data_IF_142212754170
#
_entry.id   IF_142212754170
#
_cell.length_a   1.000
_cell.length_b   1.000
_cell.length_c   1.000
_cell.angle_alpha   90.00
_cell.angle_beta   90.00
_cell.angle_gamma   90.00
#
_symmetry.space_group_name_H-M   'P 1'
#
loop_
_entity.id
_entity.type
_entity.pdbx_description
1 polymer ?
#
# COMPACT_ATOMS: atom_id res chain seq x y z
N UNK A 1 20.21 -19.58 -7.24
CA UNK A 1 19.45 -20.38 -7.96
C UNK A 1 20.66 -20.72 -8.96
N UNK A 2 21.25 -20.00 -9.80
CA UNK A 2 21.81 -20.04 -10.95
C UNK A 2 23.14 -21.18 -11.00
N UNK A 3 23.68 -20.76 -9.42
CA UNK A 3 24.69 -21.47 -9.13
C UNK A 3 24.54 -23.34 -9.42
N UNK A 4 23.02 -23.50 -8.71
CA UNK A 4 22.45 -24.56 -8.40
C UNK A 4 21.40 -25.06 -10.00
N UNK A 5 21.94 -24.80 -11.19
CA UNK A 5 21.34 -24.86 -12.35
C UNK A 5 19.99 -24.33 -12.42
N UNK A 6 19.06 -23.65 -11.86
CA UNK A 6 17.95 -23.38 -11.67
C UNK A 6 17.29 -22.10 -12.45
N UNK A 7 17.05 -22.11 -13.35
CA UNK A 7 16.24 -20.58 -14.30
C UNK A 7 15.83 -19.75 -12.88
N UNK A 8 16.35 -18.37 -13.37
CA UNK A 8 15.72 -17.57 -12.59
C UNK A 8 14.55 -16.64 -13.44
N UNK A 9 13.37 -16.52 -13.15
CA UNK A 9 12.33 -15.54 -13.44
C UNK A 9 12.37 -14.26 -13.07
N UNK A 10 13.11 -13.45 -13.51
CA UNK A 10 13.19 -12.20 -12.97
C UNK A 10 14.50 -11.31 -13.90
N UNK A 11 14.54 -10.42 -13.32
CA UNK A 11 16.07 -9.49 -13.82
C UNK A 11 17.53 -9.89 -13.33
N UNK A 12 18.41 -9.70 -14.33
CA UNK A 12 19.71 -9.99 -13.74
C UNK A 12 20.24 -8.94 -12.68
N UNK A 13 20.63 -9.64 -11.65
CA UNK A 13 21.18 -9.09 -10.06
C UNK A 13 21.71 -7.76 -9.71
N UNK A 14 22.47 -7.79 -10.52
CA UNK A 14 23.17 -6.22 -11.55
C UNK A 14 21.51 -5.38 -11.57
N UNK A 15 20.49 -5.69 -12.26
CA UNK A 15 20.09 -4.92 -12.32
C UNK A 15 18.86 -4.66 -11.06
N UNK A 16 18.76 -5.67 -10.34
CA UNK A 16 17.86 -5.44 -8.80
C UNK A 16 18.72 -4.56 -8.02
N UNK A 17 20.26 -4.54 -7.70
CA UNK A 17 21.17 -4.28 -7.26
C UNK A 17 21.09 -3.00 -7.24
N UNK A 18 21.18 -2.84 -8.33
CA UNK A 18 21.57 -1.06 -9.10
C UNK A 18 20.01 -0.31 -9.00
N UNK A 19 19.05 -0.91 -9.15
CA UNK A 19 17.90 0.04 -9.35
C UNK A 19 17.32 -0.14 -7.40
N UNK A 20 17.92 -0.95 -6.43
CA UNK A 20 17.14 -1.02 -5.45
C UNK A 20 18.13 0.03 -4.68
N UNK A 21 19.15 0.70 -5.01
CA UNK A 21 19.85 1.73 -4.06
C UNK A 21 19.58 2.79 -4.90
N UNK A 22 18.81 3.36 -3.98
CA UNK A 22 18.03 4.89 -4.79
C UNK A 22 19.30 5.78 -5.00
N UNK A 23 20.25 6.03 -4.82
CA UNK A 23 21.11 6.83 -4.61
C UNK A 23 21.98 6.21 -6.38
N UNK A 24 21.99 4.67 -6.09
CA UNK A 24 22.96 4.09 -7.30
C UNK A 24 21.60 4.85 -8.59
N UNK A 25 20.48 4.35 -8.46
CA UNK A 25 19.40 4.39 -9.68
C UNK A 25 19.54 5.65 -10.01
N UNK A 26 19.18 6.34 -9.01
CA UNK A 26 19.30 8.25 -9.60
C UNK A 26 20.06 8.80 -10.20
N UNK A 27 21.85 8.21 -10.32
CA UNK A 27 23.19 8.54 -11.02
C UNK A 27 22.36 7.47 -12.17
N UNK A 28 22.29 6.53 -12.26
CA UNK A 28 22.05 6.28 -13.78
C UNK A 28 20.78 6.16 -14.61
N UNK A 29 19.77 7.02 -13.95
CA UNK A 29 18.61 7.55 -14.74
C UNK A 29 19.05 9.06 -14.88
N UNK A 30 19.82 9.80 -14.41
CA UNK A 30 20.32 10.78 -14.81
C UNK A 30 21.22 10.62 -16.02
N UNK A 31 22.08 9.77 -15.83
CA UNK A 31 23.16 9.25 -16.84
C UNK A 31 22.47 8.57 -18.17
N UNK A 32 21.18 8.07 -18.44
CA UNK A 32 20.55 7.80 -19.02
C UNK A 32 19.26 8.88 -19.79
N UNK A 33 19.57 10.21 -18.86
CA UNK A 33 19.04 11.31 -19.74
C UNK A 33 17.27 11.22 -19.01
N UNK A 34 17.31 10.82 -18.03
CA UNK A 34 15.86 10.74 -17.25
C UNK A 34 16.04 11.73 -16.04
N UNK A 35 14.99 12.08 -15.97
CA UNK A 35 15.02 13.18 -14.53
C UNK A 35 14.43 12.71 -13.41
N UNK A 36 15.03 12.64 -12.22
CA UNK A 36 14.49 12.09 -11.33
C UNK A 36 13.99 13.51 -10.59
N UNK A 37 13.20 12.86 -9.17
CA UNK A 37 12.53 13.47 -8.13
C UNK A 37 13.39 14.79 -8.07
N UNK A 38 13.50 15.94 -7.65
CA UNK A 38 14.47 17.13 -7.67
C UNK A 38 15.34 17.02 -6.35
N UNK A 39 16.30 16.38 -6.43
CA UNK A 39 16.82 16.16 -5.06
C UNK A 39 18.37 15.90 -5.08
N UNK A 40 19.09 15.31 -4.09
CA UNK A 40 20.46 14.85 -3.70
C UNK A 40 20.83 13.69 -4.55
N UNK A 41 21.86 13.55 -5.09
CA UNK A 41 22.58 12.30 -5.96
C UNK A 41 23.89 11.35 -4.34
N UNK A 42 23.91 12.36 -3.72
CA UNK A 42 25.21 11.86 -2.56
C UNK A 42 24.35 11.85 -1.18
N UNK A 43 24.79 11.02 -0.10
CA UNK A 43 23.68 11.14 1.51
C UNK A 43 24.63 12.64 2.04
N UNK A 44 23.61 12.78 2.62
CA UNK A 44 23.30 14.60 3.74
C UNK A 44 23.86 13.91 5.09
N UNK A 45 24.62 15.00 5.68
CA UNK A 45 25.21 14.79 7.04
C UNK A 45 25.07 15.83 7.46
N UNK A 46 24.95 16.78 7.02
CA UNK A 46 25.03 18.33 7.70
C UNK A 46 23.40 18.91 7.32
N UNK A 47 22.93 19.56 8.48
CA UNK A 47 21.30 20.25 8.67
C UNK A 47 21.13 21.48 7.57
N UNK A 48 22.83 21.85 7.62
CA UNK A 48 23.04 22.86 6.46
C UNK A 48 22.62 22.67 5.01
N UNK A 49 22.92 21.20 5.21
CA UNK A 49 23.15 21.03 3.38
C UNK A 49 20.99 21.24 3.23
N UNK A 50 20.41 20.25 4.44
CA UNK A 50 19.11 20.34 3.61
C UNK A 50 18.71 21.72 3.76
N UNK A 51 18.70 22.44 4.56
CA UNK A 51 18.35 24.19 4.34
C UNK A 51 19.16 24.79 2.99
N UNK A 52 19.80 24.55 2.33
CA UNK A 52 20.63 24.91 1.31
C UNK A 52 19.59 24.42 0.14
N UNK A 53 19.38 23.36 0.61
CA UNK A 53 18.68 22.43 -0.71
C UNK A 53 17.38 23.22 -0.94
N UNK A 54 16.43 23.04 0.42
CA UNK A 54 15.16 23.79 0.51
C UNK A 54 15.40 25.31 -0.04
N UNK A 55 16.03 25.92 0.32
CA UNK A 55 16.30 27.19 -0.45
C UNK A 55 16.50 27.68 -2.11
N UNK A 56 17.10 26.37 -2.49
CA UNK A 56 17.55 26.20 -3.75
C UNK A 56 15.90 25.55 -4.98
N UNK A 57 15.51 24.92 -4.07
CA UNK A 57 14.71 24.14 -4.80
C UNK A 57 13.16 24.01 -3.56
N UNK A 58 12.68 24.54 -3.06
CA UNK A 58 11.64 25.60 -2.40
C UNK A 58 11.25 24.20 -1.55
N UNK A 59 10.45 24.80 -0.47
CA UNK A 59 9.99 24.24 0.66
C UNK A 59 8.77 23.16 0.19
N UNK A 60 8.18 22.73 1.01
CA UNK A 60 8.99 21.07 1.88
C UNK A 60 9.84 20.85 1.01
N UNK A 61 10.92 19.95 2.04
CA UNK A 61 11.71 18.86 1.22
C UNK A 61 11.33 17.43 1.84
N UNK A 62 11.91 16.49 1.49
CA UNK A 62 11.87 15.08 2.07
C UNK A 62 13.60 14.92 2.59
N UNK A 63 13.50 14.78 3.55
CA UNK A 63 14.81 13.35 4.04
C UNK A 63 14.20 12.01 4.19
N UNK A 64 15.19 11.62 3.31
CA UNK A 64 14.91 10.12 2.90
C UNK A 64 16.09 9.30 3.15
N UNK A 65 15.64 7.67 4.04
CA UNK A 65 16.60 7.09 4.08
C UNK A 65 17.25 6.64 2.73
N UNK A 66 18.51 6.41 2.26
CA UNK A 66 19.29 5.59 0.92
C UNK A 66 18.93 4.67 1.03
N UNK A 67 19.11 3.73 2.15
CA UNK A 67 18.54 2.49 2.06
C UNK A 67 17.14 2.01 2.34
N UNK A 68 16.37 0.99 2.10
CA UNK A 68 15.11 0.84 2.08
C UNK A 68 13.62 1.37 1.13
N UNK A 69 12.63 0.80 1.68
CA UNK A 69 11.63 1.28 1.01
C UNK A 69 9.70 1.17 1.49
N UNK A 70 8.74 1.51 0.98
CA UNK A 70 8.14 1.19 1.50
C UNK A 70 7.49 2.46 2.21
N UNK A 71 8.33 3.41 1.99
CA UNK A 71 7.62 5.17 3.21
C UNK A 71 8.08 5.22 4.33
N UNK A 72 9.24 4.22 4.84
CA UNK A 72 9.80 3.98 5.80
C UNK A 72 11.39 5.21 5.89
N UNK A 73 11.55 5.87 6.89
CA UNK A 73 12.56 7.20 7.12
C UNK A 73 12.18 8.35 6.14
N UNK A 74 11.33 8.72 5.93
CA UNK A 74 10.80 9.60 4.99
C UNK A 74 10.39 10.44 6.42
N UNK A 75 11.36 12.04 6.18
CA UNK A 75 10.48 12.92 7.21
C UNK A 75 10.64 14.03 6.20
N UNK A 76 9.24 14.53 6.15
CA UNK A 76 8.89 16.15 5.88
C UNK A 76 9.37 17.12 6.51
N UNK A 77 10.07 18.16 5.99
CA UNK A 77 10.26 18.93 6.34
C UNK A 77 9.83 20.41 5.90
N UNK A 78 9.02 21.36 6.51
CA UNK A 78 8.32 22.83 6.15
C UNK A 78 9.10 23.71 5.95
N UNK A 79 10.62 23.89 7.07
CA UNK A 79 11.81 25.22 6.61
C UNK A 79 12.65 24.41 7.57
N UNK A 80 13.45 26.17 7.66
CA UNK A 80 15.18 25.68 7.87
C UNK A 80 14.98 25.24 9.40
N UNK A 81 14.16 25.76 10.01
CA UNK A 81 13.99 25.54 11.83
C UNK A 81 13.95 23.91 12.13
N UNK A 82 13.13 23.01 10.99
CA UNK A 82 12.86 21.71 11.70
C UNK A 82 14.41 20.68 10.82
N UNK A 83 15.13 21.22 9.98
CA UNK A 83 16.14 20.57 9.29
C UNK A 83 16.92 19.80 10.39
N UNK A 84 17.26 20.24 11.21
CA UNK A 84 18.76 19.16 12.12
C UNK A 84 17.49 18.31 12.85
N UNK A 85 16.16 18.60 13.26
CA UNK A 85 15.88 17.32 13.92
C UNK A 85 15.13 16.09 13.27
N UNK A 86 14.94 16.49 11.75
CA UNK A 86 14.21 15.57 11.25
C UNK A 86 15.30 15.11 10.11
N UNK A 87 16.83 15.32 10.20
CA UNK A 87 17.87 14.79 9.43
C UNK A 87 18.18 13.50 10.65
N UNK A 88 18.40 14.18 11.61
CA UNK A 88 18.69 13.29 12.86
C UNK A 88 17.62 11.76 13.20
N UNK A 89 16.34 12.29 13.09
CA UNK A 89 15.30 11.72 12.98
C UNK A 89 15.74 10.55 12.20
N UNK A 90 15.39 10.42 10.99
CA UNK A 90 15.48 10.14 9.41
C UNK A 90 16.84 8.70 9.66
N UNK A 91 17.50 9.40 9.97
CA UNK A 91 19.18 8.96 9.65
C UNK A 91 19.09 7.69 11.15
N UNK A 92 18.73 8.37 12.19
CA UNK A 92 18.61 7.01 13.48
C UNK A 92 17.64 6.13 12.84
N UNK A 93 16.63 6.41 12.54
CA UNK A 93 15.11 5.26 12.05
C UNK A 93 15.91 4.50 11.06
N UNK A 94 16.52 5.06 10.23
CA UNK A 94 17.17 4.47 8.83
C UNK A 94 18.41 3.34 9.65
N UNK A 95 18.80 3.96 10.73
CA UNK A 95 20.53 3.35 11.08
C UNK A 95 19.34 2.13 12.00
N UNK A 96 18.40 2.16 12.23
CA UNK A 96 17.63 0.86 13.20
C UNK A 96 16.92 -0.14 12.25
N UNK A 97 16.34 0.17 11.54
CA UNK A 97 15.73 -0.40 10.26
C UNK A 97 16.39 -1.12 9.46
N UNK A 98 17.15 -0.31 8.98
CA UNK A 98 18.57 -1.11 7.36
C UNK A 98 19.81 -1.54 7.98
N UNK A 99 20.26 -1.24 9.17
CA UNK A 99 21.70 -0.95 9.57
C UNK A 99 22.44 0.21 8.68
N UNK A 100 22.24 1.25 8.18
CA UNK A 100 22.80 2.60 7.39
C UNK A 100 21.44 3.45 7.59
N UNK A 101 22.39 4.45 8.33
CA UNK A 101 22.07 5.49 8.59
C UNK A 101 21.86 7.24 7.06
N UNK A 102 22.38 6.90 6.29
CA UNK A 102 22.54 7.43 4.95
C UNK A 102 21.05 7.62 4.73
N UNK A 103 21.08 9.62 4.81
CA UNK A 103 20.31 10.09 4.23
C UNK A 103 20.09 10.66 2.76
N UNK A 104 19.21 11.37 2.03
CA UNK A 104 19.26 12.23 0.74
C UNK A 104 18.25 12.91 1.09
N UNK A 105 18.26 13.93 0.09
CA UNK A 105 17.20 15.03 0.07
C UNK A 105 16.54 14.77 -0.85
N UNK A 106 15.16 14.97 -1.13
CA UNK A 106 14.22 15.14 -2.48
C UNK A 106 13.29 16.67 -1.95
N UNK A 107 12.55 17.22 -3.59
CA UNK A 107 11.72 18.03 -3.18
C UNK A 107 10.30 17.18 -2.92
N UNK A 108 10.07 17.80 -1.93
CA UNK A 108 8.12 17.02 -1.63
C UNK A 108 6.93 17.77 -2.11
N UNK A 109 5.86 17.08 -2.87
CA UNK A 109 4.95 17.37 -3.84
C UNK A 109 3.76 17.17 -2.86
N UNK A 110 3.26 18.18 -2.68
CA UNK A 110 2.27 18.11 -2.12
C UNK A 110 0.99 17.34 -2.29
N UNK A 111 0.23 17.51 -3.73
CA UNK A 111 -0.51 16.70 -4.49
C UNK A 111 -0.35 15.91 -5.60
N UNK A 112 1.15 15.03 -5.57
CA UNK A 112 1.47 14.40 -6.74
C UNK A 112 0.41 13.66 -7.36
N UNK A 113 0.40 13.18 -8.79
CA UNK A 113 0.01 11.81 -9.12
C UNK A 113 1.18 10.59 -9.17
N UNK A 114 0.39 9.68 -8.79
CA UNK A 114 1.68 8.13 -8.70
C UNK A 114 1.29 7.80 -10.30
N UNK A 115 2.20 8.26 -11.47
CA UNK A 115 1.84 7.30 -12.86
C UNK A 115 3.10 6.34 -13.09
N UNK A 116 2.88 4.89 -13.59
CA UNK A 116 3.70 4.02 -13.61
C UNK A 116 4.07 3.54 -14.91
N UNK A 117 4.77 3.04 -15.84
CA UNK A 117 4.48 2.47 -17.09
C UNK A 117 5.46 1.35 -16.84
N UNK A 118 5.08 0.14 -17.11
CA UNK A 118 5.21 -1.53 -17.24
C UNK A 118 6.38 -1.39 -18.42
N UNK A 119 7.41 -2.08 -18.01
CA UNK A 119 8.23 -1.99 -19.34
C UNK A 119 8.19 -4.50 -19.34
N UNK A 120 8.62 -4.34 -20.22
CA UNK A 120 9.09 -6.25 -20.66
C UNK A 120 10.70 -6.14 -21.96
N UNK A 121 11.29 -6.90 -20.73
CA UNK A 121 12.50 -6.93 -21.58
C UNK A 121 12.79 -8.31 -21.90
N UNK A 122 13.85 -8.73 -23.11
CA UNK A 122 14.25 -10.29 -23.11
C UNK A 122 15.58 -10.01 -23.31
N UNK A 123 16.72 -10.94 -22.98
CA UNK A 123 17.79 -11.22 -22.97
C UNK A 123 18.62 -11.11 -24.75
N UNK A 124 17.79 -10.35 -25.42
CA UNK A 124 17.90 -10.34 -26.95
C UNK A 124 18.01 -9.00 -27.07
N UNK A 125 18.08 -8.39 -26.08
CA UNK A 125 17.79 -6.58 -26.95
C UNK A 125 16.54 -5.86 -27.29
N UNK A 126 15.46 -7.29 -27.21
CA UNK A 126 14.23 -6.67 -27.20
C UNK A 126 13.86 -5.75 -25.99
N UNK A 127 13.09 -4.90 -26.01
CA UNK A 127 12.16 -3.89 -25.20
C UNK A 127 11.19 -3.01 -25.17
N UNK A 128 10.05 -3.34 -24.76
CA UNK A 128 8.69 -2.47 -24.78
C UNK A 128 8.38 -1.88 -23.41
N UNK A 129 7.47 -0.84 -23.59
CA UNK A 129 6.38 -0.34 -23.13
C UNK A 129 5.04 -0.99 -23.48
N UNK A 130 4.62 -1.43 -22.05
CA UNK A 130 3.06 -1.83 -22.42
C UNK A 130 1.99 -0.65 -22.07
N UNK A 131 2.77 0.61 -22.11
CA UNK A 131 1.51 1.49 -21.62
C UNK A 131 1.85 2.00 -19.89
N UNK A 132 1.20 3.26 -19.83
CA UNK A 132 1.16 3.84 -18.12
C UNK A 132 -0.42 3.39 -17.30
N UNK A 133 -0.20 3.32 -16.01
CA UNK A 133 -1.26 3.41 -15.19
C UNK A 133 -1.22 4.48 -14.00
N UNK A 134 -2.34 4.06 -14.01
CA UNK A 134 -2.52 5.23 -12.41
C UNK A 134 -2.94 4.84 -11.23
N UNK A 135 -1.66 4.77 -10.28
CA UNK A 135 -1.72 4.63 -8.95
C UNK A 135 -1.96 5.41 -7.94
N UNK A 136 -2.62 6.41 -8.00
CA UNK A 136 -2.64 7.56 -7.19
C UNK A 136 -3.55 7.64 -5.75
N UNK A 137 -4.65 6.51 -6.03
CA UNK A 137 -5.69 6.24 -4.88
C UNK A 137 -4.55 5.17 -3.74
N UNK A 138 -4.21 5.81 -2.71
CA UNK A 138 -3.61 4.62 -2.07
C UNK A 138 -3.80 5.33 -0.43
N UNK A 139 -3.43 4.13 0.45
CA UNK A 139 -3.60 4.86 1.84
C UNK A 139 -2.07 3.99 2.32
N UNK A 140 -1.89 5.58 2.91
CA UNK A 140 -0.40 5.48 3.79
C UNK A 140 0.55 4.75 2.73
N UNK A 141 0.66 4.63 1.28
CA UNK A 141 1.71 4.69 0.39
C UNK A 141 1.05 2.82 -0.28
N UNK A 142 0.01 2.61 0.33
CA UNK A 142 -0.80 0.97 -0.16
C UNK A 142 -1.53 1.44 -1.22
N UNK A 143 -1.14 1.11 -2.54
CA UNK A 143 -2.68 1.15 -3.68
C UNK A 143 -3.61 0.13 -3.02
N UNK A 144 -4.94 1.00 -3.56
CA UNK A 144 -6.20 0.61 -2.97
C UNK A 144 -6.72 0.23 -4.53
N UNK A 145 -6.71 1.39 -5.47
CA UNK A 145 -7.27 1.02 -6.77
C UNK A 145 -6.42 1.87 -8.08
N UNK A 146 -6.42 0.99 -8.60
CA UNK A 146 -5.26 1.30 -9.81
C UNK A 146 -5.98 1.09 -11.30
N UNK A 147 -5.60 1.89 -12.32
CA UNK A 147 -6.40 2.19 -13.73
C UNK A 147 -5.36 2.10 -15.01
N UNK A 148 -5.82 1.66 -16.20
CA UNK A 148 -4.79 1.88 -17.24
C UNK A 148 -5.59 1.76 -17.99
N UNK A 149 -5.34 3.07 -19.36
CA UNK A 149 -4.36 4.16 -19.32
C UNK A 149 -4.35 5.24 -18.17
N UNK A 150 -3.59 5.85 -17.62
CA UNK A 150 -3.90 6.90 -16.75
C UNK A 150 -4.57 8.24 -17.35
N UNK A 151 -5.58 8.47 -16.69
CA UNK A 151 -6.83 9.42 -16.73
C UNK A 151 -6.35 10.87 -16.47
N UNK A 152 -6.45 11.80 -17.47
CA UNK A 152 -6.05 12.77 -17.25
C UNK A 152 -4.32 13.52 -17.54
N UNK A 153 -3.74 12.51 -17.83
CA UNK A 153 -2.30 12.72 -17.93
C UNK A 153 -1.86 13.01 -19.38
N UNK A 154 -1.66 14.63 -19.63
CA UNK A 154 -1.26 14.58 -21.49
C UNK A 154 -0.83 13.46 -22.08
N UNK A 155 -0.87 13.25 -22.94
CA UNK A 155 -0.26 12.88 -24.26
C UNK A 155 1.08 12.92 -24.48
N UNK A 156 1.77 14.36 -24.22
CA UNK A 156 3.15 14.68 -24.43
C UNK A 156 3.74 14.16 -23.68
N UNK A 157 3.07 14.20 -22.36
CA UNK A 157 3.97 13.66 -20.52
C UNK A 157 4.09 12.13 -21.01
N UNK A 158 2.73 11.93 -21.06
CA UNK A 158 2.60 10.10 -21.28
C UNK A 158 3.36 9.41 -22.55
N UNK A 159 3.77 10.04 -23.79
CA UNK A 159 4.96 10.04 -24.73
C UNK A 159 6.51 9.96 -23.89
N UNK A 160 6.47 10.91 -23.29
CA UNK A 160 7.81 11.13 -22.61
C UNK A 160 7.94 10.05 -21.30
N UNK A 161 6.97 10.02 -20.70
CA UNK A 161 7.27 8.81 -19.63
C UNK A 161 7.49 7.45 -19.96
N UNK A 162 6.78 6.59 -21.33
CA UNK A 162 7.44 5.88 -21.79
C UNK A 162 8.88 5.83 -22.43
N UNK A 163 9.20 6.61 -23.00
CA UNK A 163 10.35 7.23 -23.76
C UNK A 163 11.54 6.77 -22.56
N UNK A 164 11.05 7.71 -21.23
CA UNK A 164 12.09 7.36 -20.13
C UNK A 164 11.88 6.13 -19.43
N UNK A 165 10.98 5.08 -19.01
CA UNK A 165 10.49 3.83 -18.75
C UNK A 165 11.62 2.83 -19.61
N UNK A 166 11.72 2.94 -20.84
CA UNK A 166 12.94 2.13 -21.89
C UNK A 166 13.88 2.53 -21.75
N UNK A 167 14.27 4.07 -21.68
CA UNK A 167 16.02 4.56 -20.90
C UNK A 167 16.57 3.95 -20.38
N UNK A 168 15.45 3.62 -19.41
CA UNK A 168 15.92 3.55 -17.77
C UNK A 168 15.76 1.76 -17.73
N UNK A 169 15.43 0.92 -18.59
CA UNK A 169 15.35 -0.62 -18.57
C UNK A 169 17.01 -0.70 -19.34
N UNK A 170 16.87 0.14 -20.67
CA UNK A 170 18.13 -0.17 -21.34
C UNK A 170 19.01 0.44 -20.22
N UNK A 171 19.70 1.56 -19.72
CA UNK A 171 20.54 1.44 -18.66
C UNK A 171 21.53 0.80 -17.73
N UNK A 172 20.29 0.02 -17.12
CA UNK A 172 19.98 -1.64 -15.91
C UNK A 172 20.35 -2.56 -16.57
N UNK A 173 20.35 -2.81 -18.09
CA UNK A 173 20.37 -4.26 -18.76
C UNK A 173 19.29 -4.95 -18.28
N UNK A 174 18.31 -4.39 -18.28
CA UNK A 174 16.87 -5.22 -17.75
C UNK A 174 16.33 -5.93 -18.56
N UNK A 175 15.74 -7.57 -17.65
CA UNK A 175 15.37 -8.60 -18.57
C UNK A 175 13.73 -8.96 -17.50
N UNK A 176 13.30 -9.35 -18.52
CA UNK A 176 11.74 -9.61 -17.56
C UNK A 176 10.66 -8.51 -17.48
N UNK A 177 9.58 -8.91 -16.63
CA UNK A 177 8.56 -7.45 -16.38
C UNK A 177 9.25 -6.59 -15.33
N UNK A 178 9.56 -5.40 -15.68
CA UNK A 178 9.59 -4.23 -14.52
C UNK A 178 8.94 -3.27 -14.80
N UNK A 179 8.43 -2.32 -14.08
CA UNK A 179 7.63 -1.48 -13.63
C UNK A 179 8.66 -0.53 -13.53
N UNK A 180 8.87 1.04 -13.95
CA UNK A 180 9.31 2.39 -14.05
C UNK A 180 8.09 3.38 -13.30
N UNK A 181 8.03 3.96 -11.69
CA UNK A 181 7.23 4.72 -11.24
C UNK A 181 7.46 6.31 -11.46
N UNK A 182 6.78 6.89 -11.54
CA UNK A 182 6.93 8.44 -11.90
C UNK A 182 6.10 9.25 -10.71
N UNK A 183 6.65 10.83 -10.62
CA UNK A 183 5.47 11.13 -10.00
C UNK A 183 5.20 12.17 -10.98
N UNK A 184 4.23 12.89 -11.43
CA UNK A 184 3.90 13.86 -11.96
C UNK A 184 2.27 14.72 -11.28
N UNK A 185 3.19 15.99 -11.40
CA UNK A 185 2.28 17.21 -10.64
C UNK A 185 1.59 18.06 -11.60
N UNK A 186 0.29 17.85 -11.55
CA UNK A 186 -0.40 18.65 -13.13
C UNK A 186 -0.58 19.62 -12.31
N UNK A 187 0.06 20.45 -11.24
CA UNK A 187 -0.21 21.98 -10.67
C UNK A 187 1.12 22.77 -12.04
N UNK A 188 2.04 21.99 -11.56
CA UNK A 188 3.18 22.27 -12.68
C UNK A 188 3.47 22.19 -13.69
N UNK A 189 2.40 20.50 -14.48
CA UNK A 189 3.01 19.86 -15.80
C UNK A 189 4.10 18.74 -15.33
N UNK A 190 4.71 19.25 -14.56
CA UNK A 190 5.90 18.71 -14.39
C UNK A 190 5.89 16.70 -14.07
N UNK A 191 6.87 16.07 -14.32
CA UNK A 191 6.72 14.48 -14.23
C UNK A 191 8.19 14.02 -14.25
N UNK A 192 8.32 13.43 -12.93
CA UNK A 192 9.88 12.98 -12.68
C UNK A 192 10.28 11.41 -12.36
N UNK A 193 11.36 10.73 -12.51
CA UNK A 193 11.29 9.39 -11.99
C UNK A 193 11.56 9.35 -10.75
N UNK A 194 10.86 8.24 -9.68
CA UNK A 194 10.63 7.95 -8.71
C UNK A 194 11.84 6.98 -8.47
N UNK A 195 11.14 5.79 -8.40
CA UNK A 195 11.93 4.54 -8.69
C UNK A 195 11.55 3.33 -9.94
N UNK A 196 12.66 1.62 -9.87
CA UNK A 196 12.14 1.35 -10.63
C UNK A 196 11.63 -0.29 -9.61
N UNK A 197 10.19 -0.51 -9.56
CA UNK A 197 10.08 -2.08 -9.41
C UNK A 197 10.83 -3.00 -10.22
N UNK A 198 11.79 -3.94 -9.83
CA UNK A 198 11.99 -4.92 -10.72
C UNK A 198 12.01 -6.30 -10.25
N UNK A 199 10.20 -6.04 -10.41
CA UNK A 199 9.49 -7.61 -10.68
C UNK A 199 8.21 -7.26 -11.21
N UNK A 200 7.32 -7.97 -10.96
CA UNK A 200 6.10 -7.61 -11.67
C UNK A 200 5.24 -7.39 -10.70
N UNK A 201 4.60 -6.73 -10.54
CA UNK A 201 3.71 -5.71 -9.33
C UNK A 201 2.02 -5.82 -9.41
N UNK A 202 1.55 -6.13 -8.35
CA UNK A 202 -0.14 -6.50 -8.07
C UNK A 202 -0.76 -6.74 -9.25
N UNK A 203 -0.38 -4.48 -9.60
CA UNK A 203 -1.69 -3.92 -10.48
C UNK A 203 -1.58 -4.34 -12.07
N UNK A 204 -0.52 -5.50 -12.12
CA UNK A 204 -0.26 -5.70 -13.78
C UNK A 204 -1.24 -6.17 -14.80
N UNK A 205 -2.81 -6.63 -13.86
CA UNK A 205 -4.01 -6.80 -14.88
C UNK A 205 -4.69 -5.70 -15.60
N UNK A 206 -4.63 -4.73 -14.92
CA UNK A 206 -4.93 -3.38 -16.05
C UNK A 206 -4.07 -3.21 -16.84
N UNK A 207 -3.14 -3.48 -17.31
CA UNK A 207 -1.95 -3.20 -18.61
C UNK A 207 -2.27 -4.74 -19.36
N UNK A 208 -2.25 -5.85 -18.56
CA UNK A 208 -2.98 -6.77 -19.85
C UNK A 208 -4.42 -7.07 -19.83
N UNK A 209 -5.35 -6.33 -19.28
CA UNK A 209 -6.38 -6.19 -19.61
C UNK A 209 -7.02 -5.13 -21.12
N UNK A 210 -6.09 -4.26 -21.06
CA UNK A 210 -5.78 -2.97 -22.19
C UNK A 210 -5.07 -3.38 -23.13
N UNK A 211 -4.34 -4.19 -23.13
CA UNK A 211 -3.27 -4.62 -24.37
C UNK A 211 -3.24 -5.71 -24.67
N UNK A 212 -4.08 -6.82 -24.07
CA UNK A 212 -4.27 -7.91 -24.77
C UNK A 212 -2.86 -9.10 -24.52
N UNK A 213 -1.91 -8.51 -23.93
CA UNK A 213 -0.32 -9.01 -23.44
C UNK A 213 -0.57 -9.58 -22.30
N UNK A 214 -0.52 -11.00 -22.04
CA UNK A 214 -0.12 -12.32 -21.06
C UNK A 214 1.56 -11.88 -20.32
N UNK A 215 1.47 -10.62 -19.27
CA UNK A 215 2.73 -10.90 -18.65
C UNK A 215 3.64 -11.40 -17.81
N UNK A 216 2.86 -12.76 -17.56
CA UNK A 216 3.26 -13.65 -16.95
C UNK A 216 3.67 -14.60 -17.60
N UNK A 217 3.00 -14.88 -19.04
CA UNK A 217 3.44 -15.99 -19.83
C UNK A 217 4.63 -15.61 -20.12
N UNK A 218 4.74 -14.26 -20.81
CA UNK A 218 6.00 -13.07 -21.17
C UNK A 218 6.93 -13.52 -20.52
N UNK A 219 6.98 -13.67 -19.17
CA UNK A 219 8.09 -13.48 -18.47
C UNK A 219 8.74 -14.72 -18.06
N UNK A 220 8.05 -15.96 -18.23
CA UNK A 220 8.33 -17.36 -18.09
C UNK A 220 8.77 -17.80 -19.46
N UNK A 221 8.42 -17.56 -20.94
CA UNK A 221 9.04 -17.42 -22.51
C UNK A 221 10.50 -16.73 -22.02
N UNK A 222 10.61 -15.49 -21.45
CA UNK A 222 11.58 -14.98 -21.42
C UNK A 222 13.14 -15.36 -20.53
N UNK A 223 12.40 -16.16 -19.73
CA UNK A 223 13.37 -16.52 -18.60
C UNK A 223 13.18 -18.56 -19.26
N UNK A 224 12.52 -18.80 -20.55
CA UNK A 224 13.21 -19.98 -21.10
C UNK A 224 14.29 -19.65 -22.08
N UNK A 225 14.40 -17.97 -22.39
CA UNK A 225 15.62 -17.58 -23.23
C UNK A 225 14.77 -16.99 -24.85
N UNK A 226 13.78 -17.48 -24.63
CA UNK A 226 13.04 -16.89 -26.00
C UNK A 226 12.88 -15.31 -26.06
N UNK A 227 12.95 -15.05 -27.36
CA UNK A 227 12.87 -13.58 -27.86
C UNK A 227 11.35 -12.92 -27.48
N UNK A 228 11.35 -11.99 -26.51
CA UNK A 228 9.46 -11.51 -26.56
C UNK A 228 8.62 -11.72 -27.89
N UNK A 229 9.10 -11.72 -28.69
CA UNK A 229 8.42 -11.97 -30.11
C UNK A 229 7.40 -10.92 -30.19
N UNK A 230 7.55 -9.38 -29.77
CA UNK A 230 6.96 -8.44 -29.39
C UNK A 230 7.49 -6.99 -30.10
N UNK A 231 6.77 -6.55 -30.59
CA UNK A 231 7.64 -5.23 -31.01
C UNK A 231 6.54 -4.37 -30.28
N UNK A 232 7.39 -3.01 -30.30
CA UNK A 232 7.06 -1.75 -29.92
C UNK A 232 5.66 -1.20 -31.08
N UNK A 233 5.36 -1.18 -32.00
CA UNK A 233 4.40 -0.95 -32.99
C UNK A 233 2.98 -1.64 -32.83
N UNK A 234 3.66 -3.05 -32.03
CA UNK A 234 2.07 -4.28 -31.84
C UNK A 234 1.65 -4.15 -30.68
N UNK A 235 1.82 -3.22 -29.69
CA UNK A 235 1.28 -3.23 -28.73
C UNK A 235 0.05 -1.71 -28.99
N UNK A 236 -1.00 -2.13 -28.35
CA UNK A 236 -2.22 -1.72 -28.42
C UNK A 236 -3.00 -1.12 -27.44
N UNK A 237 -3.17 -0.12 -26.49
CA UNK A 237 -3.89 -0.08 -26.08
C UNK A 237 -5.28 0.13 -26.04
N UNK A 238 -6.17 -0.47 -25.65
CA UNK A 238 -7.66 -0.62 -26.11
C UNK A 238 -8.47 -0.30 -24.74
N UNK A 239 -9.65 1.04 -24.83
CA UNK A 239 -10.49 0.71 -23.50
C UNK A 239 -9.87 1.13 -22.44
N UNK A 240 -10.31 0.92 -21.37
CA UNK A 240 -9.95 1.08 -20.25
C UNK A 240 -10.44 0.23 -18.72
N UNK A 241 -9.67 -0.04 -18.02
CA UNK A 241 -9.00 -0.80 -17.09
C UNK A 241 -9.20 -0.46 -15.79
N UNK A 242 -9.97 -1.15 -14.95
CA UNK A 242 -9.63 -0.32 -13.22
C UNK A 242 -9.14 -1.79 -12.12
N UNK A 243 -8.31 -1.74 -11.55
CA UNK A 243 -8.50 -2.85 -10.70
C UNK A 243 -8.50 -1.98 -9.30
N UNK A 244 -9.29 -3.05 -8.12
CA UNK A 244 -9.66 -3.19 -7.08
C UNK A 244 -9.00 -4.27 -5.97
N UNK A 245 -8.43 -3.54 -5.15
CA UNK A 245 -7.79 -4.60 -4.10
C UNK A 245 -8.28 -4.68 -2.83
N UNK A 246 -9.12 -6.26 -3.29
CA UNK A 246 -10.46 -6.02 -1.94
C UNK A 246 -8.80 -7.02 -1.07
N UNK A 247 -9.33 -6.34 0.33
CA UNK A 247 -8.01 -6.61 1.01
C UNK A 247 -9.17 -7.19 2.43
N UNK A 248 -8.91 -7.79 3.43
CA UNK A 248 -9.14 -8.24 4.76
C UNK A 248 -9.37 -7.05 5.86
N UNK A 249 -9.73 -5.89 5.41
CA UNK A 249 -9.33 -4.55 5.99
C UNK A 249 -10.88 -3.80 6.50
N UNK A 250 -11.49 -3.57 7.72
CA UNK A 250 -12.72 -2.66 8.14
C UNK A 250 -12.19 -0.91 7.62
N UNK A 251 -12.74 -0.61 6.75
CA UNK A 251 -12.65 0.54 6.53
C UNK A 251 -13.31 2.21 7.01
N UNK A 252 -14.57 1.60 8.32
CA UNK A 252 -14.91 1.88 9.18
C UNK A 252 -14.50 1.87 10.44
N UNK A 253 -13.47 1.22 10.46
CA UNK A 253 -12.79 1.49 11.74
C UNK A 253 -10.94 1.37 10.99
N UNK A 254 -10.78 2.75 10.50
CA UNK A 254 -9.46 2.99 9.40
C UNK A 254 -8.61 2.12 8.96
N UNK A 255 -9.05 1.13 8.16
CA UNK A 255 -8.72 0.26 7.63
C UNK A 255 -8.13 -0.80 8.61
N UNK A 256 -8.34 -1.11 10.06
CA UNK A 256 -8.11 -2.14 10.84
C UNK A 256 -7.77 -3.40 10.01
N UNK A 257 -6.73 -4.35 9.99
CA UNK A 257 -6.75 -5.44 8.97
C UNK A 257 -7.53 -6.29 10.44
N UNK A 258 -8.23 -7.59 9.62
CA UNK A 258 -9.22 -8.25 9.95
C UNK A 258 -9.34 -10.16 9.66
N UNK A 259 -7.96 -10.24 10.65
CA UNK A 259 -7.72 -11.47 10.39
C UNK A 259 -8.79 -12.09 10.49
N UNK A 260 -9.23 -13.18 9.98
CA UNK A 260 -10.51 -14.49 10.45
C UNK A 260 -10.95 -15.52 9.46
N UNK A 261 -11.85 -16.41 9.57
CA UNK A 261 -12.26 -17.49 8.52
C UNK A 261 -13.41 -16.29 7.72
N UNK A 262 -13.14 -16.96 6.30
CA UNK A 262 -14.16 -16.71 5.39
C UNK A 262 -15.25 -17.25 5.30
N UNK A 263 -16.37 -17.05 6.15
CA UNK A 263 -17.84 -17.48 6.33
C UNK A 263 -18.31 -18.03 5.01
N UNK A 264 -18.60 -16.93 4.27
CA UNK A 264 -18.93 -16.90 3.10
C UNK A 264 -17.96 -16.02 2.15
N UNK A 265 -17.99 -16.67 0.68
CA UNK A 265 -17.34 -15.58 -0.17
C UNK A 265 -17.35 -15.79 -1.72
N UNK A 266 -18.26 -14.69 -1.92
CA UNK A 266 -18.64 -15.06 -3.31
C UNK A 266 -18.36 -13.51 -4.37
N UNK A 267 -17.67 -13.90 -5.41
CA UNK A 267 -16.96 -13.05 -6.42
C UNK A 267 -17.56 -12.76 -7.75
N UNK A 268 -17.52 -11.34 -7.66
CA UNK A 268 -18.58 -11.17 -8.98
C UNK A 268 -17.81 -11.48 -10.24
N UNK A 269 -18.59 -11.48 -11.17
CA UNK A 269 -18.20 -12.08 -12.51
C UNK A 269 -19.31 -11.47 -13.71
N UNK A 270 -19.14 -11.79 -14.99
CA UNK A 270 -19.58 -10.99 -16.14
C UNK A 270 -18.76 -10.63 -17.36
N UNK A 271 -18.92 -10.22 -18.29
CA UNK A 271 -18.42 -9.75 -19.41
C UNK A 271 -17.56 -8.52 -19.15
N UNK A 272 -16.02 -8.59 -19.14
CA UNK A 272 -15.12 -7.48 -18.88
C UNK A 272 -15.05 -7.36 -17.01
N UNK A 273 -15.33 -8.81 -16.86
CA UNK A 273 -14.49 -8.81 -15.37
C UNK A 273 -13.93 -9.74 -14.90
N UNK A 274 -12.68 -9.62 -14.66
CA UNK A 274 -11.75 -10.51 -14.40
C UNK A 274 -11.43 -10.76 -12.20
N UNK A 275 -11.35 -11.58 -11.78
CA UNK A 275 -10.93 -11.99 -10.82
C UNK A 275 -9.67 -12.33 -10.78
N UNK A 276 -8.49 -12.08 -9.82
CA UNK A 276 -7.52 -12.72 -9.38
C UNK A 276 -7.55 -12.84 -7.99
N UNK A 277 -7.89 -14.15 -7.03
CA UNK A 277 -8.28 -14.30 -6.06
C UNK A 277 -7.54 -15.47 -5.73
N UNK A 278 -6.80 -14.99 -4.20
CA UNK A 278 -6.15 -16.36 -3.39
C UNK A 278 -6.94 -16.69 -2.21
N UNK A 279 -8.19 -16.59 -2.52
CA UNK A 279 -9.04 -17.19 -0.79
C UNK A 279 -10.27 -17.87 -1.49
N UNK A 280 -10.95 -19.00 -0.91
CA UNK A 280 -11.88 -19.18 -0.99
C UNK A 280 -13.09 -19.24 0.42
N UNK A 281 -14.04 -19.51 0.31
CA UNK A 281 -14.92 -19.48 1.81
C UNK A 281 -14.79 -21.19 2.75
N UNK A 282 -14.36 -20.66 3.90
CA UNK A 282 -13.73 -21.50 4.76
C UNK A 282 -12.08 -21.30 4.74
N UNK A 283 -11.36 -20.40 4.39
CA UNK A 283 -10.25 -20.17 4.40
C UNK A 283 -9.97 -19.10 5.72
N UNK A 284 -8.86 -18.81 5.74
CA UNK A 284 -8.80 -18.57 7.09
C UNK A 284 -7.75 -17.55 6.52
N UNK A 285 -7.65 -15.82 6.87
CA UNK A 285 -7.06 -14.43 6.57
C UNK A 285 -5.91 -14.53 7.83
N UNK A 286 -4.78 -14.96 7.52
CA UNK A 286 -4.12 -15.22 8.95
C UNK A 286 -3.50 -13.38 9.32
N UNK A 287 -3.25 -13.21 10.46
CA UNK A 287 -2.57 -12.07 10.92
C UNK A 287 -0.63 -12.00 10.65
N UNK A 288 -0.07 -12.98 10.04
CA UNK A 288 1.13 -12.89 9.96
C UNK A 288 1.52 -12.10 8.12
N UNK A 289 0.64 -12.30 7.33
CA UNK A 289 0.78 -12.22 5.91
C UNK A 289 0.48 -10.79 5.46
N UNK A 290 -0.24 -10.25 4.10
CA UNK A 290 -0.48 -9.48 3.32
C UNK A 290 -2.29 -10.15 3.92
N UNK A 291 -2.80 -9.08 3.95
CA UNK A 291 -3.85 -9.34 3.82
C UNK A 291 -5.04 -9.22 2.95
N UNK A 292 -4.87 -9.23 1.64
CA UNK A 292 -5.07 -9.24 -0.07
C UNK A 292 -5.61 -10.40 -0.07
N UNK A 293 -7.24 -10.59 -0.21
CA UNK A 293 -7.77 -11.35 -0.27
C UNK A 293 -7.98 -11.59 -2.03
N UNK A 294 -7.95 -10.59 -3.08
CA UNK A 294 -8.12 -10.60 -4.42
C UNK A 294 -8.47 -9.64 -4.92
N UNK A 295 -8.15 -9.53 -6.30
CA UNK A 295 -8.00 -8.03 -7.00
C UNK A 295 -9.34 -8.61 -8.11
N UNK A 296 -10.20 -7.36 -8.06
CA UNK A 296 -11.07 -7.08 -9.06
C UNK A 296 -10.70 -6.11 -9.96
N UNK A 297 -10.75 -6.69 -11.16
CA UNK A 297 -10.55 -6.23 -12.70
C UNK A 297 -12.36 -6.03 -13.42
N UNK A 298 -12.01 -4.71 -13.82
CA UNK A 298 -13.24 -4.22 -14.63
C UNK A 298 -12.44 -3.78 -16.26
N UNK A 299 -12.64 -3.89 -17.23
CA UNK A 299 -12.54 -3.58 -18.64
C UNK A 299 -13.64 -3.32 -19.54
N UNK A 300 -13.35 -1.96 -20.04
CA UNK A 300 -14.56 -1.62 -20.94
C UNK A 300 -14.18 -0.58 -21.94
N UNK A 301 -14.42 -0.21 -23.02
CA UNK A 301 -14.39 0.59 -24.04
C UNK A 301 -13.88 1.83 -24.03
N UNK A 302 -14.58 2.62 -22.41
CA UNK A 302 -14.07 3.62 -22.01
C UNK A 302 -13.93 3.78 -20.19
N UNK A 303 -13.37 5.02 -19.62
CA UNK A 303 -13.01 4.93 -18.71
C UNK A 303 -14.63 5.18 -17.87
N UNK A 304 -15.53 5.80 -18.05
CA UNK A 304 -16.98 6.05 -18.14
C UNK A 304 -17.71 4.44 -17.11
N UNK A 305 -17.81 3.55 -18.39
CA UNK A 305 -18.26 2.47 -18.41
C UNK A 305 -17.53 1.00 -17.61
N UNK A 306 -16.12 1.53 -17.44
CA UNK A 306 -15.46 0.85 -16.14
C UNK A 306 -15.35 1.03 -15.17
N UNK A 307 -15.82 2.11 -14.70
CA UNK A 307 -16.10 2.39 -13.44
C UNK A 307 -17.27 1.76 -12.79
N UNK A 308 -18.22 2.21 -14.11
CA UNK A 308 -19.64 1.47 -14.04
C UNK A 308 -20.05 0.21 -13.66
N UNK A 309 -19.08 -1.03 -14.23
CA UNK A 309 -18.74 -2.21 -14.50
C UNK A 309 -18.25 -2.42 -13.28
N UNK A 310 -17.56 -1.71 -12.57
CA UNK A 310 -16.48 -2.34 -10.87
C UNK A 310 -17.21 -1.26 -10.08
N UNK A 311 -18.34 -0.25 -10.22
CA UNK A 311 -18.84 -0.87 -9.25
C UNK A 311 -20.19 -1.88 -8.99
N UNK A 312 -20.68 -2.12 -10.36
CA UNK A 312 -22.02 -3.38 -10.59
C UNK A 312 -20.88 -4.23 -9.73
N UNK A 313 -19.66 -5.08 -9.81
CA UNK A 313 -19.15 -6.05 -9.50
C UNK A 313 -18.83 -5.88 -7.72
N UNK A 314 -18.78 -4.69 -7.35
CA UNK A 314 -18.47 -4.45 -5.96
C UNK A 314 -20.12 -4.53 -5.39
N UNK A 315 -21.14 -4.54 -5.77
CA UNK A 315 -22.13 -4.55 -5.51
C UNK A 315 -22.34 -5.79 -5.18
N UNK A 316 -21.75 -6.67 -6.15
CA UNK A 316 -22.06 -8.27 -6.48
C UNK A 316 -21.25 -9.06 -5.72
N UNK A 317 -20.07 -8.29 -5.22
CA UNK A 317 -19.05 -9.11 -4.01
C UNK A 317 -19.92 -9.27 -3.00
N UNK A 318 -19.54 -10.34 -2.30
CA UNK A 318 -19.84 -10.59 -1.21
C UNK A 318 -18.99 -11.59 0.05
N UNK A 319 -18.39 -11.07 1.06
CA UNK A 319 -17.79 -11.63 1.83
C UNK A 319 -18.71 -11.31 3.31
N UNK A 320 -17.96 -12.12 3.44
CA UNK A 320 -18.53 -12.56 5.34
C UNK A 320 -17.24 -13.65 6.04
N UNK A 321 -17.52 -13.24 7.44
CA UNK A 321 -16.70 -13.35 8.31
C UNK A 321 -15.49 -12.30 8.79
N UNK A 322 -14.45 -11.81 7.60
CA UNK A 322 -14.02 -10.94 8.09
C UNK A 322 -14.84 -9.15 6.95
N UNK A 323 -13.88 -8.36 7.66
CA UNK A 323 -14.40 -7.40 7.29
C UNK A 323 -13.79 -7.28 5.51
N UNK A 324 -14.27 -6.24 4.57
CA UNK A 324 -13.17 -6.07 3.45
C UNK A 324 -13.79 -4.05 2.94
N UNK A 325 -12.12 -4.19 2.30
CA UNK A 325 -11.90 -2.87 1.79
C UNK A 325 -12.94 -2.36 0.37
N UNK A 326 -14.33 -3.53 0.40
CA UNK A 326 -15.71 -3.08 -0.93
C UNK A 326 -16.10 -1.73 -0.55
N UNK A 327 -16.46 -1.43 0.59
CA UNK A 327 -17.40 -0.12 0.68
C UNK A 327 -16.21 1.18 0.58
N UNK A 328 -15.69 1.17 0.53
CA UNK A 328 -14.39 2.31 0.93
C UNK A 328 -14.13 2.27 -0.74
N UNK A 329 -13.99 1.04 -1.20
CA UNK A 329 -13.36 1.15 -3.04
C UNK A 329 -15.29 1.46 -3.45
N UNK A 330 -16.03 1.13 -2.82
CA UNK A 330 -17.53 1.94 -3.62
C UNK A 330 -17.68 3.25 -3.69
N UNK A 331 -17.17 4.02 -2.14
CA UNK A 331 -17.20 5.06 -2.05
C UNK A 331 -15.86 5.74 -2.82
N UNK A 332 -14.96 5.31 -3.08
CA UNK A 332 -14.24 5.99 -3.91
C UNK A 332 -14.31 6.20 -5.72
N UNK A 333 -14.70 5.09 -6.23
CA UNK A 333 -15.55 4.93 -7.42
C UNK A 333 -16.58 6.28 -7.30
N UNK A 334 -17.36 6.50 -6.59
CA UNK A 334 -18.29 7.30 -6.63
C UNK A 334 -18.12 8.43 -6.43
N UNK A 335 -17.05 8.83 -6.25
CA UNK A 335 -16.42 9.99 -5.31
C UNK A 335 -16.01 11.19 -7.28
N UNK A 336 -16.65 12.12 -6.73
CA UNK A 336 -16.02 13.07 -7.82
C UNK A 336 -15.35 13.70 -8.22
N UNK A 337 -14.46 13.41 -7.25
CA UNK A 337 -12.61 13.78 -7.84
C UNK A 337 -11.93 12.45 -8.67
N UNK A 338 -12.61 11.35 -7.93
CA UNK A 338 -11.86 10.07 -8.82
C UNK A 338 -12.72 10.38 -10.17
N UNK A 339 -14.15 10.45 -10.33
CA UNK A 339 -14.27 10.51 -11.66
C UNK A 339 -13.62 11.81 -12.56
N UNK A 340 -13.69 12.70 -11.76
CA UNK A 340 -12.89 13.50 -12.87
C UNK A 340 -11.22 13.75 -12.92
N UNK A 341 -10.79 12.74 -12.45
CA UNK A 341 -9.38 12.56 -12.31
C UNK A 341 -8.54 13.33 -11.54
N UNK A 342 -8.95 13.89 -10.41
CA UNK A 342 -8.52 15.05 -10.08
C UNK A 342 -7.76 14.41 -8.87
N UNK A 343 -8.15 13.32 -8.22
CA UNK A 343 -7.33 13.00 -7.02
C UNK A 343 -5.76 12.65 -7.09
N UNK A 344 -4.82 12.69 -5.91
CA UNK A 344 -3.29 12.54 -5.99
C UNK A 344 -3.23 11.58 -4.64
N UNK A 345 -1.90 11.25 -4.40
CA UNK A 345 -1.50 10.15 -3.64
C UNK A 345 -2.05 10.38 -2.22
N UNK A 346 -2.50 10.94 -1.66
CA UNK A 346 -2.60 11.17 -0.46
C UNK A 346 -4.31 12.01 -0.38
N UNK A 347 -5.30 11.87 -1.41
CA UNK A 347 -6.24 12.16 -1.13
C UNK A 347 -7.47 11.70 -0.37
N UNK A 348 -6.92 10.24 -0.56
CA UNK A 348 -8.13 9.63 0.39
C UNK A 348 -7.96 9.79 1.68
N UNK A 349 -6.83 10.19 2.61
CA UNK A 349 -6.64 10.77 3.52
C UNK A 349 -7.02 12.14 3.64
N UNK A 350 -6.86 12.71 3.06
CA UNK A 350 -7.08 14.69 3.08
C UNK A 350 -8.09 14.88 2.89
N UNK A 351 -8.82 14.28 1.62
CA UNK A 351 -10.21 14.61 0.97
C UNK A 351 -11.95 14.24 1.01
N UNK A 352 -11.46 12.64 0.88
CA UNK A 352 -12.09 11.91 0.48
C UNK A 352 -12.99 11.52 2.07
N UNK A 353 -14.36 11.76 2.31
CA UNK A 353 -14.75 11.44 3.13
C UNK A 353 -15.75 9.78 3.34
N UNK A 354 -15.28 9.08 4.53
CA UNK A 354 -15.64 7.84 4.67
C UNK A 354 -16.11 7.40 5.73
N UNK A 355 -16.82 8.65 6.30
CA UNK A 355 -17.86 8.64 7.70
C UNK A 355 -18.87 7.74 7.15
N UNK A 356 -19.84 7.41 8.14
CA UNK A 356 -21.10 6.59 7.87
C UNK A 356 -20.84 5.30 7.40
N UNK A 357 -19.57 4.90 6.62
CA UNK A 357 -19.26 3.41 6.41
C UNK A 357 -20.08 2.50 7.51
N UNK A 358 -20.84 1.72 7.59
CA UNK A 358 -21.26 0.49 8.37
C UNK A 358 -20.11 -0.07 8.93
N UNK A 359 -19.31 -0.62 10.26
CA UNK A 359 -18.86 -1.30 10.68
C UNK A 359 -19.29 -2.69 9.97
N UNK A 360 -18.08 -3.54 9.39
CA UNK A 360 -18.52 -5.19 8.73
C UNK A 360 -18.64 -5.82 10.38
N UNK A 361 -20.49 -6.24 9.98
CA UNK A 361 -21.28 -6.98 10.61
C UNK A 361 -20.26 -8.16 11.43
N UNK A 362 -20.23 -7.90 12.85
CA UNK A 362 -19.66 -9.13 13.41
C UNK A 362 -20.46 -10.74 13.10
N UNK A 363 -19.27 -11.54 12.61
CA UNK A 363 -20.37 -12.89 12.38
C UNK A 363 -20.90 -13.26 13.58
N UNK A 364 -22.29 -13.55 13.67
CA UNK A 364 -23.23 -14.04 14.09
C UNK A 364 -22.29 -15.48 14.49
N UNK A 365 -22.39 -15.73 16.08
CA UNK A 365 -21.17 -16.88 16.43
C UNK A 365 -21.93 -18.11 15.74
N UNK A 366 -21.29 -18.86 15.63
CA UNK A 366 -22.32 -20.18 14.70
C UNK A 366 -22.89 -20.48 16.01
N UNK A 367 -24.07 -21.60 15.43
CA UNK A 367 -24.49 -21.94 16.76
C UNK A 367 -24.23 -22.79 17.08
N UNK A 368 -24.14 -23.19 18.50
CA UNK A 368 -23.84 -24.19 19.17
C UNK A 368 -24.24 -25.63 19.09
N UNK A 369 -25.33 -25.65 18.20
CA UNK A 369 -25.63 -27.41 17.48
C UNK A 369 -26.54 -26.53 16.75
N UNK A 370 -27.43 -27.62 16.33
CA UNK A 370 -28.40 -27.79 15.12
C UNK A 370 -29.57 -28.72 15.49
N UNK A 371 -31.11 -28.14 15.19
CA UNK A 371 -32.27 -29.53 15.78
C UNK A 371 -32.88 -29.43 14.51
N UNK A 372 -32.89 -30.70 14.22
CA UNK A 372 -33.95 -31.31 12.89
C UNK A 372 -35.08 -31.89 13.98
N UNK A 373 -36.29 -31.30 13.45
CA UNK A 373 -37.36 -32.06 13.64
C UNK A 373 -38.42 -32.42 12.13
N UNK A 374 -38.13 -33.24 11.93
CA UNK A 374 -38.62 -33.75 10.51
C UNK A 374 -37.71 -33.23 9.64
N UNK A 375 -38.40 -32.47 8.81
CA UNK A 375 -37.67 -32.30 7.03
C UNK A 375 -36.76 -31.05 7.65
N UNK A 376 -37.50 -30.30 8.74
CA UNK A 376 -36.85 -29.00 9.21
C UNK A 376 -35.50 -28.84 9.79
N UNK A 377 -35.10 -28.28 10.15
CA UNK A 377 -33.73 -27.73 10.92
C UNK A 377 -33.62 -26.49 11.25
N UNK A 378 -33.21 -26.52 12.43
CA UNK A 378 -32.75 -24.57 12.93
C UNK A 378 -31.34 -25.05 13.75
N UNK A 379 -30.85 -24.09 13.24
CA UNK A 379 -29.84 -23.32 14.19
C UNK A 379 -30.07 -23.09 15.52
N UNK A 380 -29.51 -23.12 16.77
CA UNK A 380 -29.91 -23.51 17.87
C UNK A 380 -28.89 -22.85 19.00
N UNK A 381 -28.86 -21.60 19.56
CA UNK A 381 -27.59 -21.26 20.60
C UNK A 381 -28.31 -21.15 21.31
N UNK A 382 -27.58 -21.30 22.50
CA UNK A 382 -27.54 -21.70 24.20
C UNK A 382 -26.59 -20.46 24.48
N UNK A 383 -27.79 -19.40 25.09
CA UNK A 383 -27.28 -18.04 25.76
C UNK A 383 -27.10 -18.53 27.05
N UNK A 384 -25.96 -18.81 28.01
CA UNK A 384 -25.53 -18.82 29.37
C UNK A 384 -26.02 -17.30 29.64
N UNK A 385 -27.06 -17.00 30.87
CA UNK A 385 -27.05 -16.19 31.18
C UNK A 385 -26.05 -15.28 32.18
N UNK A 386 -25.37 -14.72 31.33
CA UNK A 386 -24.48 -13.60 32.12
C UNK A 386 -25.08 -12.78 32.82
N UNK A 387 -25.00 -12.20 33.88
CA UNK A 387 -25.85 -10.94 34.25
C UNK A 387 -25.46 -9.76 33.76
N UNK A 388 -26.07 -8.71 32.67
CA UNK A 388 -25.55 -7.94 32.05
C UNK A 388 -25.20 -7.07 33.44
N UNK A 389 -23.92 -6.71 33.60
CA UNK A 389 -23.54 -5.29 33.76
C UNK A 389 -24.04 -4.18 32.78
N UNK A 390 -23.75 -3.02 32.93
CA UNK A 390 -23.94 -1.46 31.95
C UNK A 390 -23.67 -2.30 30.71
N UNK A 391 -24.49 -2.01 29.60
CA UNK A 391 -23.82 -2.32 28.45
C UNK A 391 -23.24 -0.67 28.08
N UNK A 392 -21.74 -0.85 27.81
CA UNK A 392 -20.56 0.30 27.60
C UNK A 392 -19.86 0.31 28.36
N UNK A 393 -19.15 -0.10 29.23
CA UNK A 393 -18.34 -0.50 30.22
C UNK A 393 -17.13 -1.50 29.55
N UNK A 394 -16.22 -1.25 28.57
CA UNK A 394 -15.29 -1.89 27.98
C UNK A 394 -14.61 -2.92 29.10
N UNK A 395 -14.59 -4.05 29.15
CA UNK A 395 -14.28 -4.70 30.50
C UNK A 395 -12.55 -4.41 31.27
N UNK A 396 -12.53 -4.19 31.80
CA UNK A 396 -11.38 -3.66 32.40
C UNK A 396 -10.27 -2.09 33.00
N UNK A 397 -10.64 -2.59 33.67
CA UNK A 397 -9.50 -1.58 34.55
C UNK A 397 -8.40 -1.74 34.12
N UNK A 398 -8.10 -0.10 33.32
CA UNK A 398 -7.03 0.19 32.58
C UNK A 398 -6.07 -0.30 31.84
N UNK A 399 -6.24 -1.98 31.14
CA UNK A 399 -5.48 -3.03 30.82
C UNK A 399 -5.59 -2.51 28.75
N UNK A 400 -5.01 -1.81 28.17
CA UNK A 400 -4.66 -1.80 26.92
C UNK A 400 -3.85 -2.86 26.25
N UNK A 401 -4.51 -3.35 25.43
CA UNK A 401 -4.10 -4.62 24.88
C UNK A 401 -4.04 -4.31 23.54
N UNK A 402 -2.47 -4.92 22.75
CA UNK A 402 -2.78 -5.15 21.05
C UNK A 402 -3.85 -5.67 20.63
N UNK A 403 -4.75 -4.42 19.67
CA UNK A 403 -5.70 -5.04 19.08
C UNK A 403 -5.61 -6.39 17.82
N UNK A 404 -4.05 -6.40 17.26
CA UNK A 404 -3.59 -7.18 16.52
C UNK A 404 -2.39 -7.87 17.05
N UNK A 405 -1.56 -9.12 16.32
CA UNK A 405 -0.55 -9.93 16.24
C UNK A 405 0.42 -9.10 15.35
N UNK A 406 1.88 -8.35 16.21
CA UNK A 406 2.46 -7.32 15.02
C UNK A 406 3.70 -7.46 16.08
N UNK A 407 4.57 -6.15 16.26
CA UNK A 407 5.58 -5.93 16.40
C UNK A 407 5.75 -4.39 17.01
N UNK A 408 6.11 -4.22 18.62
CA UNK A 408 5.89 -3.17 19.27
C UNK A 408 7.14 -2.08 18.86
N UNK A 409 6.58 -1.05 18.05
CA UNK A 409 7.87 -0.39 17.25
C UNK A 409 7.69 0.80 17.78
N UNK A 410 6.84 1.31 19.07
CA UNK A 410 7.31 2.67 19.79
C UNK A 410 6.50 2.39 21.35
N UNK A 411 6.95 3.06 22.08
CA UNK A 411 6.26 3.48 23.18
C UNK A 411 6.58 4.95 23.84
N UNK A 412 5.77 5.48 24.19
CA UNK A 412 5.66 6.80 24.19
C UNK A 412 5.24 7.34 25.88
N UNK A 413 5.14 6.29 26.74
CA UNK A 413 5.02 6.43 28.26
C UNK A 413 5.65 5.70 28.90
N UNK A 414 6.27 6.12 30.09
CA UNK A 414 6.74 5.49 31.22
C UNK A 414 5.91 5.03 32.69
N UNK A 415 6.11 4.28 33.40
CA UNK A 415 5.40 3.67 34.41
C UNK A 415 5.87 4.81 35.58
N UNK A 416 4.49 5.44 36.07
CA UNK A 416 4.12 6.55 37.01
C UNK A 416 3.81 7.67 36.34
N UNK A 417 4.16 7.73 34.85
CA UNK A 417 3.24 8.81 34.02
C UNK A 417 1.78 9.13 33.86
N UNK A 418 1.62 10.44 34.30
CA UNK A 418 0.31 10.98 33.86
C UNK A 418 -0.03 11.17 32.43
N UNK A 419 -1.10 10.09 32.10
CA UNK A 419 -1.70 10.27 30.65
C UNK A 419 -3.68 10.82 30.44
N UNK A 420 -3.71 11.31 29.23
CA UNK A 420 -5.28 11.89 29.27
C UNK A 420 -5.81 10.78 28.39
N UNK A 421 -6.86 10.71 28.27
CA UNK A 421 -7.68 9.81 27.23
C UNK A 421 -7.75 10.28 25.93
N UNK A 422 -7.36 9.25 25.26
CA UNK A 422 -6.77 9.38 23.42
C UNK A 422 -5.60 10.03 23.80
N UNK A 423 -5.00 10.01 24.64
CA UNK A 423 -2.97 9.94 24.75
C UNK A 423 -2.64 8.94 24.20
N UNK A 424 -1.70 8.90 23.19
CA UNK A 424 -0.85 8.17 22.48
C UNK A 424 0.20 7.21 23.63
N UNK A 425 -0.01 5.88 23.80
CA UNK A 425 0.81 5.24 24.54
C UNK A 425 1.88 4.39 23.84
N UNK A 426 1.69 4.00 23.02
CA UNK A 426 2.22 2.61 21.97
C UNK A 426 1.98 3.04 20.63
N UNK A 427 2.99 1.99 19.47
CA UNK A 427 2.64 1.99 18.74
C UNK A 427 2.96 0.06 18.10
N UNK A 428 1.87 -0.55 17.69
CA UNK A 428 2.42 -2.18 16.73
C UNK A 428 2.29 -1.59 15.87
N UNK A 429 3.08 -2.21 15.17
CA UNK A 429 3.43 -2.42 13.71
C UNK A 429 2.78 -3.76 13.39
N UNK A 430 1.71 -4.25 12.46
CA UNK A 430 1.52 -5.13 11.69
C UNK A 430 1.58 -5.02 10.33
N UNK A 431 1.91 -6.20 9.33
CA UNK A 431 1.23 -6.22 7.58
C UNK A 431 1.78 -4.50 7.42
N UNK A 432 2.87 -4.09 7.57
CA UNK A 432 3.42 -2.61 7.11
C UNK A 432 2.69 -1.40 7.59
N UNK A 433 1.60 -1.59 8.62
CA UNK A 433 0.89 -0.66 8.94
C UNK A 433 0.97 -0.41 10.63
N UNK A 434 1.18 0.82 10.82
CA UNK A 434 1.21 1.27 12.53
C UNK A 434 0.11 1.72 13.00
N UNK A 435 -0.42 1.29 14.39
CA UNK A 435 -1.48 1.10 14.86
C UNK A 435 -1.41 1.97 16.35
N UNK A 436 -1.91 3.08 16.49
CA UNK A 436 -1.71 3.67 17.42
C UNK A 436 -2.43 2.89 18.94
N UNK A 437 -1.95 2.72 19.94
CA UNK A 437 -2.35 2.06 21.01
C UNK A 437 -3.01 3.74 21.99
N UNK A 438 -3.78 3.86 22.11
CA UNK A 438 -4.68 5.48 22.96
C UNK A 438 -4.75 4.93 24.17
N UNK A 439 -4.85 5.73 25.28
CA UNK A 439 -5.33 5.86 26.64
C UNK A 439 -6.71 5.73 26.59
N UNK A 440 -7.81 4.54 27.50
CA UNK A 440 -9.32 4.91 27.16
C UNK A 440 -9.27 5.88 28.00
N UNK A 441 -8.94 6.09 29.20
CA UNK A 441 -9.29 6.88 29.85
C UNK A 441 -8.15 8.18 30.51
N UNK A 442 -8.49 9.17 31.46
CA UNK A 442 -7.00 9.69 31.82
C UNK A 442 -7.08 9.05 33.58
N UNK A 443 -5.66 8.67 33.36
CA UNK A 443 -5.31 7.76 34.67
C UNK A 443 -3.43 7.90 34.55
N UNK A 444 -2.92 6.76 35.38
CA UNK A 444 -1.60 6.91 35.81
C UNK A 444 -1.50 5.38 35.02
N UNK A 445 -0.30 5.69 34.33
CA UNK A 445 0.33 4.14 33.52
C UNK A 445 1.19 3.89 34.62
N UNK A 446 0.80 2.14 35.28
CA UNK A 446 1.06 1.20 36.09
C UNK A 446 2.60 0.62 35.45
N UNK A 447 2.43 0.14 34.55
CA UNK A 447 3.27 -0.43 33.70
C UNK A 447 3.29 -0.42 32.21
N UNK A 448 4.77 -1.10 31.67
CA UNK A 448 4.47 -1.19 30.16
C UNK A 448 5.32 -2.76 30.04
N UNK A 449 4.11 -3.21 29.77
CA UNK A 449 4.10 -5.02 29.64
C UNK A 449 5.37 -5.51 28.25
N UNK A 450 5.58 -4.87 27.19
CA UNK A 450 6.63 -5.45 26.60
C UNK A 450 7.40 -4.25 26.17
N UNK A 451 8.28 -5.13 25.39
CA UNK A 451 9.65 -3.90 24.92
C UNK A 451 9.75 -3.66 23.49
N UNK A 452 9.87 -2.32 23.37
CA UNK A 452 9.85 -1.83 21.94
C UNK A 452 11.88 -2.97 20.96
N UNK A 453 10.85 -3.30 19.78
CA UNK A 453 11.40 -4.54 18.68
C UNK A 453 10.96 -5.58 19.20
N UNK A 454 9.90 -5.96 20.34
CA UNK A 454 9.54 -7.13 20.60
C UNK A 454 7.99 -7.31 19.98
N UNK A 455 7.86 -8.59 19.90
CA UNK A 455 6.70 -9.53 18.86
C UNK A 455 5.32 -9.53 20.22
N UNK A 456 4.58 -8.73 19.78
CA UNK A 456 3.14 -8.82 20.48
C UNK A 456 1.95 -9.81 19.60
N UNK A 457 1.23 -10.42 20.52
CA UNK A 457 -0.45 -10.92 20.38
C UNK A 457 -1.02 -10.02 20.09
N UNK A 458 -2.28 -10.44 19.09
CA UNK A 458 -3.75 -9.96 19.19
C UNK A 458 -4.40 -10.08 21.14
N UNK A 459 -4.84 -9.53 21.56
CA UNK A 459 -5.25 -9.42 22.69
C UNK A 459 -4.33 -9.10 23.64
N UNK A 460 -2.67 -9.30 23.82
CA UNK A 460 -1.88 -8.87 24.39
C UNK A 460 -1.89 -7.83 25.15
N UNK A 461 -1.58 -7.56 26.17
CA UNK A 461 -1.47 -6.27 27.38
C UNK A 461 -0.06 -5.68 26.73
N UNK A 462 -0.14 -4.55 26.13
CA UNK A 462 1.31 -3.88 26.50
C UNK A 462 1.22 -2.50 27.09
N UNK A 463 0.10 -2.08 27.52
CA UNK A 463 -0.04 -0.74 28.61
C UNK A 463 -0.55 -1.20 29.72
N UNK A 464 -0.41 -1.01 31.14
CA UNK A 464 -1.79 -1.13 32.35
C UNK A 464 -1.50 1.08 32.64
N UNK A 465 -2.86 1.19 32.93
CA UNK A 465 -3.41 1.99 33.39
C UNK A 465 -3.78 1.98 34.65
N UNK A 466 -4.01 2.97 35.54
CA UNK A 466 -4.94 3.22 37.05
C UNK A 466 -5.89 4.19 36.62
N UNK A 467 -6.69 4.20 37.12
CA UNK A 467 -7.84 5.25 37.02
C UNK A 467 -7.91 5.78 38.48
N UNK A 468 -7.54 7.58 38.35
CA UNK A 468 -7.24 8.37 39.56
C UNK A 468 -9.11 8.42 39.93
N UNK A 469 -9.03 7.64 40.87
CA UNK A 469 -9.95 7.39 42.08
C UNK A 469 -10.73 8.39 42.28
N UNK A 470 -11.81 8.71 41.94
CA UNK A 470 -12.78 9.84 42.41
C UNK A 470 -12.73 9.73 43.97
N UNK A 471 -12.25 11.11 44.42
CA UNK A 471 -12.22 10.99 46.10
C UNK A 471 -13.55 10.80 46.65
#
# INVERSE_FOLDING_TARGET
MTAAGLTWVGPPPEAIAQMGDKLAARRAVLAAGVEPVPGTVDPVADPAEVVAFGEANGWPVAVKAAAGGGGRGIRVVAGPQEAAAALAAASREAQAAFGDGACYLERFFARPRHVEVQVLADGHGGIVHLGERDCSVQRRHQKLVEEAPSPGLPAETAQRLRTWAVAVAKACGYVGAGTVEFLWDPASGGAWFLEMNTRIQVEHPVTEAVTGVDIVAAQLRVAAGEPLGLTQDQVRVRGHAIECRVNAEDPARGFLPTPGTITALRWPGGPGVRVDAGYVAGDTVPAFYDDLLGKLVAWALDRDQAIARMRAALDDLAVEGVASTAPALARILDAGDFRAATHWTTWLEEALDLGGLAPAATPDPEPDFQVSVGTRTWPVRLYRHRPHGPAGAAEGGGLVASPLAGTLVKVEVAPGQRVAGGQLLAVVEAMKMETPLLAPFSGTVVGVRSAVGGPVAAGQIVVELETEGVP
#
